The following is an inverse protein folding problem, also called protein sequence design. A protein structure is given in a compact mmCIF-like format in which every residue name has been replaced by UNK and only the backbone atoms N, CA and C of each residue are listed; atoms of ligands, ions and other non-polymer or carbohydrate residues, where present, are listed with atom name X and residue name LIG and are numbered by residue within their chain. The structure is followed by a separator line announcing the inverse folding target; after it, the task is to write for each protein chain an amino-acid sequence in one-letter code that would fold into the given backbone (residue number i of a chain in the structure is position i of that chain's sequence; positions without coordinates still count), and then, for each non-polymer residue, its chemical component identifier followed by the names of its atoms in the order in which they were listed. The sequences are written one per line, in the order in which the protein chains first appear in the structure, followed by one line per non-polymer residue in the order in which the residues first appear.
data_IF_118952209653
#
_entry.id   IF_118952209653
#
_cell.length_a   1.000
_cell.length_b   1.000
_cell.length_c   1.000
_cell.angle_alpha   90.00
_cell.angle_beta   90.00
_cell.angle_gamma   90.00
#
_symmetry.space_group_name_H-M   'P 1'
#
loop_
_entity.id
_entity.type
_entity.pdbx_description
1 polymer ?
#
# COMPACT_ATOMS: atom_id res chain seq x y z
N UNK A 1 -16.82 -31.50 12.12
CA UNK A 1 -16.19 -30.88 12.06
C UNK A 1 -16.67 -29.97 10.70
N UNK A 2 -17.28 -30.38 9.77
CA UNK A 2 -17.83 -30.15 8.36
C UNK A 2 -18.63 -28.60 8.58
N UNK A 3 -19.30 -28.95 9.95
CA UNK A 3 -20.49 -28.51 10.11
C UNK A 3 -19.91 -26.82 10.65
N UNK A 4 -19.15 -26.71 11.10
CA UNK A 4 -18.93 -25.86 11.78
C UNK A 4 -18.09 -24.76 11.06
N UNK A 5 -17.08 -25.46 9.52
CA UNK A 5 -16.76 -24.39 9.05
C UNK A 5 -18.12 -24.03 7.72
N UNK A 6 -18.87 -24.46 7.53
CA UNK A 6 -19.81 -23.69 6.96
C UNK A 6 -20.36 -22.39 7.86
N UNK A 7 -20.64 -22.75 9.10
CA UNK A 7 -21.26 -22.16 9.38
C UNK A 7 -20.55 -20.46 10.15
N UNK A 8 -19.04 -20.46 9.91
CA UNK A 8 -18.46 -19.51 9.90
C UNK A 8 -18.27 -18.91 8.63
N UNK A 9 -18.33 -19.59 7.65
CA UNK A 9 -18.48 -18.78 6.19
C UNK A 9 -20.10 -18.10 6.21
N UNK A 10 -20.87 -18.14 6.63
CA UNK A 10 -22.23 -17.99 6.69
C UNK A 10 -22.45 -16.51 7.59
N UNK A 11 -21.80 -16.54 9.17
CA UNK A 11 -21.57 -15.49 9.54
C UNK A 11 -20.75 -14.16 9.46
N UNK A 12 -19.94 -14.62 8.67
CA UNK A 12 -18.71 -13.61 7.81
C UNK A 12 -19.68 -12.90 6.67
N UNK A 13 -20.58 -13.79 5.94
CA UNK A 13 -21.43 -12.85 4.99
C UNK A 13 -22.26 -12.11 5.68
N UNK A 14 -23.05 -12.39 6.15
CA UNK A 14 -24.03 -11.64 7.82
C UNK A 14 -23.23 -10.29 7.93
N UNK A 15 -22.51 -10.34 8.56
CA UNK A 15 -21.37 -9.16 9.28
C UNK A 15 -21.18 -7.75 7.59
N UNK A 16 -20.83 -8.31 6.87
CA UNK A 16 -20.56 -7.86 5.48
C UNK A 16 -21.63 -6.95 5.34
N UNK A 17 -22.54 -7.29 5.07
CA UNK A 17 -24.00 -6.39 4.95
C UNK A 17 -24.65 -5.69 6.08
N UNK A 18 -24.40 -6.09 7.12
CA UNK A 18 -25.03 -5.33 7.99
C UNK A 18 -23.85 -4.26 8.64
N UNK A 19 -22.74 -4.29 8.22
CA UNK A 19 -21.99 -2.95 8.19
C UNK A 19 -21.91 -1.64 7.00
N UNK A 20 -22.24 -2.66 5.78
CA UNK A 20 -22.42 -1.44 4.92
C UNK A 20 -23.80 -0.75 4.94
N UNK A 21 -24.70 -1.09 5.34
CA UNK A 21 -26.00 0.00 5.72
C UNK A 21 -25.93 0.27 7.03
N UNK A 22 -25.03 1.11 7.61
CA UNK A 22 -24.98 2.05 9.01
C UNK A 22 -24.11 3.68 8.64
N UNK A 23 -24.42 4.57 8.98
CA UNK A 23 -23.70 5.43 8.34
C UNK A 23 -22.90 5.59 8.98
N UNK A 24 -21.57 6.17 8.34
CA UNK A 24 -19.92 6.02 8.45
C UNK A 24 -19.92 7.51 9.48
N UNK A 25 -19.80 7.16 10.97
CA UNK A 25 -19.53 9.04 11.82
C UNK A 25 -18.58 9.03 11.92
N UNK A 26 -17.56 9.79 11.06
CA UNK A 26 -16.32 10.36 11.54
C UNK A 26 -16.07 11.74 12.78
N UNK A 27 -15.25 11.25 13.65
CA UNK A 27 -14.58 12.42 14.27
C UNK A 27 -14.04 13.71 13.48
N UNK A 28 -13.73 13.11 12.66
CA UNK A 28 -12.58 14.70 11.32
C UNK A 28 -11.83 13.29 10.71
N UNK A 29 -11.64 14.44 9.14
CA UNK A 29 -11.68 14.06 8.20
C UNK A 29 -10.55 15.62 7.81
N UNK A 30 -9.38 15.01 6.74
CA UNK A 30 -8.51 16.00 6.00
C UNK A 30 -7.27 15.74 5.31
N UNK A 31 -6.85 16.41 5.54
CA UNK A 31 -5.26 16.01 4.47
C UNK A 31 -4.05 16.80 4.79
N UNK A 32 -3.24 16.66 4.88
CA UNK A 32 -1.65 17.34 4.95
C UNK A 32 -0.51 16.54 4.14
N UNK A 33 0.89 17.72 3.82
CA UNK A 33 1.69 17.49 3.73
C UNK A 33 2.33 16.58 4.10
N UNK A 34 3.21 15.83 4.10
CA UNK A 34 4.74 15.05 5.06
C UNK A 34 6.03 14.84 3.81
N UNK A 35 6.74 14.98 4.71
CA UNK A 35 8.31 15.32 3.83
C UNK A 35 8.63 16.14 3.00
N UNK A 36 9.18 16.19 1.52
CA UNK A 36 10.01 16.49 1.23
C UNK A 36 10.87 18.35 0.87
N UNK A 37 11.29 19.05 0.31
CA UNK A 37 12.14 20.14 0.24
C UNK A 37 11.17 21.48 0.08
N UNK A 38 12.16 22.05 1.06
CA UNK A 38 12.20 23.36 0.30
C UNK A 38 13.59 23.92 -0.44
N UNK A 39 13.19 24.25 -2.28
CA UNK A 39 14.39 25.35 -2.41
C UNK A 39 13.83 26.83 -2.11
N UNK A 40 15.20 27.60 -1.60
CA UNK A 40 15.00 28.87 -1.54
C UNK A 40 16.00 29.32 -2.92
N UNK A 41 15.43 30.05 -3.38
CA UNK A 41 16.21 30.96 -4.63
C UNK A 41 16.77 32.15 -3.77
N UNK A 42 18.26 32.54 -4.25
CA UNK A 42 18.61 33.66 -3.67
C UNK A 42 18.23 35.21 -3.71
N UNK A 43 18.60 36.17 -2.69
CA UNK A 43 18.37 37.38 -2.64
C UNK A 43 16.79 38.22 -2.32
N UNK A 44 16.40 38.90 -2.21
CA UNK A 44 15.15 39.44 -1.72
C UNK A 44 14.14 39.24 -2.51
N UNK A 45 12.87 38.76 -2.55
CA UNK A 45 11.89 38.97 -3.57
C UNK A 45 10.98 40.16 -3.46
N UNK A 46 11.04 41.38 -4.41
CA UNK A 46 10.25 42.19 -4.59
C UNK A 46 9.05 42.12 -5.76
N UNK A 47 8.01 42.64 -4.96
CA UNK A 47 6.74 42.45 -5.38
C UNK A 47 6.34 43.13 -6.37
N UNK A 48 6.96 44.08 -6.65
CA UNK A 48 6.69 45.38 -7.64
C UNK A 48 7.58 44.79 -9.15
N UNK A 49 8.20 43.69 -8.58
CA UNK A 49 8.43 43.32 -10.44
C UNK A 49 8.28 41.47 -10.48
N UNK A 50 6.79 42.00 -11.61
CA UNK A 50 6.71 40.57 -12.65
C UNK A 50 7.17 40.30 -14.06
N UNK A 51 7.81 39.48 -13.90
CA UNK A 51 8.70 38.72 -14.81
C UNK A 51 7.76 37.98 -16.35
N UNK A 52 6.42 37.67 -15.78
CA UNK A 52 5.30 37.33 -16.55
C UNK A 52 5.24 36.01 -16.49
N UNK A 53 4.29 35.27 -16.17
CA UNK A 53 4.06 33.94 -16.24
C UNK A 53 4.82 32.60 -16.70
N UNK A 54 5.18 32.98 -17.87
CA UNK A 54 6.51 32.28 -18.83
C UNK A 54 7.70 32.19 -17.73
N UNK A 55 8.12 33.50 -17.35
CA UNK A 55 9.12 33.22 -16.79
C UNK A 55 9.20 34.35 -15.43
N UNK A 56 8.65 33.56 -14.60
CA UNK A 56 8.73 34.87 -13.24
C UNK A 56 10.21 35.19 -13.23
N UNK A 57 10.11 35.93 -11.91
CA UNK A 57 11.21 36.47 -11.35
C UNK A 57 11.70 35.74 -10.35
N UNK A 58 12.43 34.72 -10.26
CA UNK A 58 12.23 34.08 -9.40
C UNK A 58 13.85 34.16 -7.87
N UNK A 59 14.17 35.64 -7.82
CA UNK A 59 14.86 36.29 -7.24
C UNK A 59 13.75 36.03 -5.49
N UNK A 60 14.59 35.48 -4.62
CA UNK A 60 13.88 35.85 -3.68
C UNK A 60 13.23 34.83 -2.73
N UNK A 61 12.19 34.32 -4.36
CA UNK A 61 11.26 32.98 -4.04
C UNK A 61 11.75 31.67 -3.52
N UNK A 62 11.00 31.24 -2.92
CA UNK A 62 10.50 29.78 -3.04
C UNK A 62 9.72 28.52 -3.52
N UNK A 63 10.17 27.34 -3.35
CA UNK A 63 9.44 26.15 -4.13
C UNK A 63 9.87 25.12 -3.30
N UNK A 64 8.33 24.20 -2.72
CA UNK A 64 8.15 23.48 -1.88
C UNK A 64 8.00 22.17 -2.49
N UNK A 65 9.04 21.10 -2.45
CA UNK A 65 8.91 20.11 -3.58
C UNK A 65 8.81 18.96 -2.93
N UNK A 66 8.96 17.51 -3.30
CA UNK A 66 8.92 15.88 -3.37
C UNK A 66 8.47 15.55 -1.55
N UNK A 67 7.22 16.39 -1.64
CA UNK A 67 6.44 16.01 -0.56
C UNK A 67 5.37 14.78 -1.05
N UNK A 68 4.64 14.31 0.09
CA UNK A 68 3.26 13.22 -0.10
C UNK A 68 2.49 13.95 -0.27
N UNK A 69 0.89 13.67 0.03
CA UNK A 69 -0.07 14.15 0.98
C UNK A 69 -0.53 13.17 1.10
N UNK A 70 -0.93 13.06 2.36
CA UNK A 70 -1.60 11.99 2.89
C UNK A 70 -3.69 12.90 3.22
N UNK A 71 -4.45 12.28 2.79
CA UNK A 71 -5.94 12.15 3.43
C UNK A 71 -6.33 11.51 4.43
N UNK A 72 -6.99 11.86 5.48
CA UNK A 72 -7.33 10.86 6.35
C UNK A 72 -8.85 11.03 6.80
N UNK A 73 -9.04 10.18 7.91
CA UNK A 73 -10.28 10.24 8.36
C UNK A 73 -10.51 9.27 9.19
N UNK A 74 -10.47 9.69 10.53
CA UNK A 74 -10.97 9.01 12.22
C UNK A 74 -12.19 9.31 12.30
N UNK A 75 -12.48 7.97 12.94
CA UNK A 75 -14.16 7.55 13.21
C UNK A 75 -14.25 7.80 14.52
N UNK A 76 -15.39 8.13 14.89
CA UNK A 76 -15.74 8.46 16.62
C UNK A 76 -15.49 7.44 17.31
N UNK A 77 -15.76 6.69 17.38
CA UNK A 77 -14.95 5.29 18.26
C UNK A 77 -13.67 4.88 17.16
N UNK A 78 -12.58 5.51 17.60
CA UNK A 78 -11.57 5.27 16.78
C UNK A 78 -11.27 4.25 17.49
N UNK A 79 -10.24 3.12 17.30
CA UNK A 79 -9.04 1.95 17.65
C UNK A 79 -7.83 2.88 17.33
N UNK A 80 -6.84 2.69 18.14
CA UNK A 80 -5.65 2.87 18.66
C UNK A 80 -4.71 2.83 17.62
N UNK A 81 -4.99 1.68 16.63
CA UNK A 81 -3.81 1.55 15.35
C UNK A 81 -4.76 2.01 13.98
N UNK A 82 -4.19 3.58 13.75
CA UNK A 82 -4.19 4.41 12.46
C UNK A 82 -2.96 3.15 11.64
N UNK A 83 -3.82 3.05 10.39
CA UNK A 83 -3.58 2.51 9.24
C UNK A 83 -3.21 3.48 8.37
N UNK A 84 -1.88 3.33 8.02
CA UNK A 84 -1.36 4.26 6.56
C UNK A 84 -1.20 3.47 5.59
N UNK A 85 -1.98 4.01 4.70
CA UNK A 85 -2.00 3.06 3.34
C UNK A 85 -1.09 3.38 2.22
N UNK A 86 -0.29 2.90 1.54
CA UNK A 86 0.66 2.87 0.39
C UNK A 86 0.27 2.03 -0.41
N UNK A 87 0.33 2.97 -1.65
CA UNK A 87 -0.06 2.39 -2.64
C UNK A 87 0.87 1.81 -3.85
N UNK A 88 0.82 1.37 -4.97
CA UNK A 88 2.20 0.56 -5.88
C UNK A 88 2.29 1.42 -6.81
N UNK A 89 3.00 0.79 -7.69
CA UNK A 89 3.97 1.25 -9.40
C UNK A 89 2.15 1.63 -10.04
N UNK A 90 2.31 2.62 -10.82
CA UNK A 90 1.00 2.77 -12.06
C UNK A 90 -0.20 3.35 -10.72
N UNK A 91 -0.03 3.75 -9.65
CA UNK A 91 -1.23 3.54 -8.87
C UNK A 91 -0.85 5.31 -7.86
N UNK A 92 -1.79 5.73 -7.00
CA UNK A 92 -1.98 6.53 -6.26
C UNK A 92 -3.08 6.40 -4.98
N UNK A 93 -3.42 7.07 -3.98
CA UNK A 93 -4.40 6.95 -2.67
C UNK A 93 -5.69 6.04 -3.34
N UNK A 94 -6.10 6.38 -4.99
CA UNK A 94 -7.19 6.26 -4.62
C UNK A 94 -7.60 4.81 -5.05
N UNK A 95 -6.78 3.71 -5.18
CA UNK A 95 -6.89 2.33 -4.97
C UNK A 95 -7.08 1.74 -3.54
N UNK A 96 -7.04 2.29 -2.29
CA UNK A 96 -7.32 2.74 -1.53
C UNK A 96 -8.70 3.02 -1.02
N UNK A 97 -9.12 4.06 -1.96
CA UNK A 97 -10.03 4.74 -1.45
C UNK A 97 -11.88 4.47 -1.77
N UNK A 98 -11.72 3.71 -3.02
CA UNK A 98 -12.95 3.13 -3.50
C UNK A 98 -12.28 1.97 -4.63
N UNK A 99 -13.72 1.40 -5.13
CA UNK A 99 -12.82 0.33 -5.94
C UNK A 99 -13.33 0.64 -7.48
N UNK A 100 -13.59 0.70 -8.41
CA UNK A 100 -13.38 0.90 -9.93
C UNK A 100 -14.98 0.73 -10.22
N UNK A 101 -15.46 -0.47 -9.74
CA UNK A 101 -16.51 -0.52 -9.83
C UNK A 101 -17.49 0.23 -9.01
N UNK A 102 -17.68 1.13 -8.15
CA UNK A 102 -17.97 2.12 -6.84
C UNK A 102 -17.94 1.70 -5.80
N UNK A 103 -17.82 0.13 -5.20
CA UNK A 103 -18.46 0.08 -3.97
C UNK A 103 -16.79 0.88 -3.53
N UNK A 104 -17.13 0.81 -2.07
CA UNK A 104 -16.17 0.89 -0.79
C UNK A 104 -14.74 0.47 -0.80
N UNK A 105 -13.81 1.07 -1.03
CA UNK A 105 -12.72 0.46 -0.59
C UNK A 105 -11.90 0.42 0.01
N UNK A 106 -10.90 -0.47 0.59
CA UNK A 106 -10.42 -0.89 1.95
C UNK A 106 -10.23 0.07 2.78
N UNK A 107 -10.16 1.64 2.96
CA UNK A 107 -9.93 2.21 3.50
C UNK A 107 -11.32 2.39 4.38
N UNK A 108 -12.46 2.90 3.89
CA UNK A 108 -13.68 2.89 4.14
C UNK A 108 -14.09 1.69 5.10
N UNK A 109 -13.94 0.27 4.35
CA UNK A 109 -14.32 -0.51 5.26
C UNK A 109 -13.34 -0.98 6.54
N UNK A 110 -12.08 -0.72 6.52
CA UNK A 110 -11.27 -0.34 7.59
C UNK A 110 -11.82 0.62 8.44
N UNK A 111 -12.35 1.72 8.19
CA UNK A 111 -12.98 2.85 9.04
C UNK A 111 -14.41 2.19 9.84
N UNK A 112 -15.26 1.44 8.87
CA UNK A 112 -16.20 0.70 9.16
C UNK A 112 -16.10 0.01 10.81
N UNK A 113 -14.58 -0.54 10.68
CA UNK A 113 -14.39 -1.66 11.89
C UNK A 113 -13.67 -0.44 12.90
N UNK A 114 -13.39 1.03 12.55
CA UNK A 114 -13.69 1.84 13.31
C UNK A 114 -11.93 2.28 13.31
N UNK A 115 -11.13 1.52 12.79
CA UNK A 115 -9.47 2.06 12.32
C UNK A 115 -9.58 3.00 11.91
N UNK A 116 -9.02 4.66 12.76
CA UNK A 116 -8.08 5.73 11.70
C UNK A 116 -7.77 5.11 10.48
N UNK A 117 -8.05 6.26 8.76
CA UNK A 117 -7.18 5.71 8.01
C UNK A 117 -6.56 6.71 7.80
N UNK A 118 -5.70 6.56 6.87
CA UNK A 118 -4.52 7.52 6.08
C UNK A 118 -4.21 6.95 4.92
N UNK A 119 -4.67 7.99 4.34
CA UNK A 119 -3.89 7.17 2.34
C UNK A 119 -3.11 8.04 2.04
N UNK A 120 -2.04 8.10 1.37
CA UNK A 120 -0.87 8.35 1.42
C UNK A 120 -0.79 8.46 -0.34
N UNK A 121 -0.65 9.67 -1.04
CA UNK A 121 -0.13 9.75 -2.51
C UNK A 121 1.49 9.70 -2.22
N UNK A 122 2.44 9.32 -2.65
CA UNK A 122 3.84 8.79 -2.57
C UNK A 122 4.51 10.13 -3.75
N UNK A 123 5.49 10.51 -3.12
CA UNK A 123 6.36 11.96 -3.95
C UNK A 123 6.31 12.06 -5.57
N UNK A 124 5.61 12.88 -5.72
CA UNK A 124 5.40 12.98 -7.71
C UNK A 124 4.01 11.67 -8.26
N UNK A 125 3.39 11.54 -7.04
CA UNK A 125 2.00 10.23 -7.77
C UNK A 125 0.58 11.10 -7.17
N UNK A 126 -0.12 11.04 -8.01
CA UNK A 126 -1.27 11.49 -7.90
C UNK A 126 -1.52 13.12 -7.04
N UNK A 127 -1.56 12.99 -5.81
CA UNK A 127 -2.13 14.87 -5.08
C UNK A 127 -1.05 14.81 -5.04
N UNK A 128 0.15 14.27 -4.98
CA UNK A 128 1.32 14.46 -4.73
C UNK A 128 2.70 15.18 -5.33
N UNK A 129 1.73 15.20 -6.75
CA UNK A 129 2.71 15.59 -7.96
C UNK A 129 3.88 16.74 -8.36
N UNK A 130 4.03 17.52 -7.32
CA UNK A 130 5.35 18.53 -6.99
C UNK A 130 6.23 18.49 -6.51
N UNK A 131 7.43 18.07 -7.45
CA UNK A 131 8.60 17.46 -7.78
C UNK A 131 9.65 18.76 -8.00
N UNK A 132 10.51 18.36 -7.34
CA UNK A 132 12.04 19.25 -7.41
C UNK A 132 13.06 18.96 -8.72
N UNK A 133 12.73 17.53 -9.41
CA UNK A 133 13.10 16.94 -11.02
C UNK A 133 12.10 16.46 -11.40
N UNK A 134 11.55 16.62 -13.03
CA UNK A 134 10.65 15.71 -13.13
C UNK A 134 11.41 15.25 -14.34
N UNK A 135 10.55 14.04 -14.53
CA UNK A 135 11.08 13.32 -15.39
C UNK A 135 10.39 13.39 -17.16
N UNK A 136 10.65 12.97 -18.04
CA UNK A 136 9.87 13.65 -19.82
C UNK A 136 8.91 12.51 -19.53
N UNK A 137 7.47 12.75 -19.50
CA UNK A 137 6.33 11.58 -19.13
C UNK A 137 6.13 11.52 -20.80
N UNK A 138 6.45 9.98 -21.06
CA UNK A 138 6.02 9.70 -22.97
C UNK A 138 4.87 8.48 -22.56
N UNK A 139 3.74 8.91 -23.18
CA UNK A 139 2.57 7.97 -23.19
C UNK A 139 2.93 6.58 -23.33
N UNK A 140 2.06 5.85 -22.93
CA UNK A 140 2.50 4.44 -23.37
C UNK A 140 1.25 3.85 -23.55
N UNK A 141 1.33 3.25 -24.49
CA UNK A 141 -0.02 2.73 -24.44
C UNK A 141 0.51 0.95 -24.21
N UNK A 142 0.23 0.72 -22.86
CA UNK A 142 0.64 -0.94 -22.28
C UNK A 142 -0.74 -1.65 -21.02
N UNK A 143 -1.35 -1.08 -21.27
CA UNK A 143 -2.37 -1.42 -20.63
C UNK A 143 -3.04 -2.84 -20.81
N UNK A 144 -2.94 -3.22 -22.06
CA UNK A 144 -2.98 -4.88 -21.72
C UNK A 144 -1.44 -5.72 -21.15
N UNK A 145 -1.21 -5.09 -21.73
CA UNK A 145 0.35 -5.87 -20.55
C UNK A 145 0.10 -5.91 -19.10
N UNK A 146 -0.27 -4.68 -18.76
CA UNK A 146 -0.65 -4.60 -16.97
C UNK A 146 -1.78 -5.17 -17.05
N UNK A 147 -2.77 -5.67 -17.65
CA UNK A 147 -4.02 -6.70 -17.72
C UNK A 147 -3.19 -7.67 -17.27
N UNK A 148 -2.60 -8.59 -18.14
CA UNK A 148 -1.89 -9.88 -17.56
C UNK A 148 -0.61 -10.16 -16.77
N UNK A 149 0.14 -8.76 -16.38
CA UNK A 149 0.51 -8.49 -15.29
C UNK A 149 -0.03 -8.40 -14.21
N UNK A 150 -1.22 -7.51 -13.85
CA UNK A 150 -1.72 -7.85 -12.37
C UNK A 150 -2.94 -9.07 -12.45
N UNK A 151 -2.58 -10.85 -13.46
CA UNK A 151 -3.73 -11.38 -13.57
C UNK A 151 -5.01 -11.24 -13.46
N UNK A 152 -5.63 -10.20 -14.27
CA UNK A 152 -7.16 -10.10 -14.41
C UNK A 152 -7.52 -11.21 -15.45
N UNK A 153 -6.77 -11.88 -16.34
CA UNK A 153 -6.52 -12.73 -17.59
C UNK A 153 -5.58 -12.77 -18.27
N UNK A 154 -5.62 -13.51 -19.38
CA UNK A 154 -4.70 -13.19 -20.58
C UNK A 154 -5.80 -12.43 -21.83
N UNK A 155 -5.28 -10.87 -21.71
CA UNK A 155 -6.16 -10.30 -22.25
C UNK A 155 -7.00 -10.48 -24.04
N UNK A 156 -8.11 -10.50 -24.39
CA UNK A 156 -9.07 -9.78 -23.65
C UNK A 156 -9.49 -10.76 -22.59
N UNK A 157 -9.42 -12.06 -22.60
CA UNK A 157 -9.93 -12.99 -21.64
C UNK A 157 -9.76 -12.95 -20.28
N UNK A 158 -10.91 -12.78 -19.49
CA UNK A 158 -10.88 -12.72 -17.50
C UNK A 158 -10.14 -14.50 -17.27
N UNK A 159 -9.95 -14.48 -16.58
CA UNK A 159 -10.11 -15.70 -16.03
C UNK A 159 -11.40 -15.61 -15.27
N UNK A 160 -12.13 -17.47 -15.69
CA UNK A 160 -13.19 -17.61 -15.37
C UNK A 160 -13.62 -17.32 -14.24
N UNK A 161 -13.14 -17.13 -12.98
CA UNK A 161 -13.29 -16.92 -11.71
C UNK A 161 -12.47 -15.71 -10.99
N UNK A 162 -12.20 -15.03 -11.60
CA UNK A 162 -11.46 -13.87 -11.04
C UNK A 162 -12.41 -12.95 -10.53
N UNK A 163 -11.81 -12.36 -9.03
CA UNK A 163 -12.74 -11.52 -8.54
C UNK A 163 -13.02 -10.61 -9.02
N UNK A 164 -12.46 -9.66 -9.91
CA UNK A 164 -12.29 -8.35 -10.44
C UNK A 164 -13.54 -7.92 -11.43
N UNK A 165 -14.52 -6.82 -10.99
CA UNK A 165 -15.41 -6.68 -11.92
C UNK A 165 -15.01 -7.24 -13.86
N UNK A 166 -15.91 -7.86 -14.61
CA UNK A 166 -15.61 -8.00 -16.00
C UNK A 166 -16.31 -7.29 -17.09
N UNK A 167 -16.84 -6.28 -16.73
CA UNK A 167 -17.45 -5.06 -17.41
C UNK A 167 -16.65 -4.08 -17.91
N UNK A 168 -17.08 -3.68 -19.29
CA UNK A 168 -15.92 -2.82 -20.01
C UNK A 168 -15.97 -1.17 -18.96
N UNK A 169 -17.39 -0.84 -18.35
CA UNK A 169 -17.20 0.51 -17.63
C UNK A 169 -15.78 0.30 -16.37
N UNK A 170 -15.58 -0.75 -15.31
CA UNK A 170 -15.26 -0.80 -14.58
C UNK A 170 -13.76 -0.76 -15.09
N UNK A 171 -13.11 -1.73 -16.27
CA UNK A 171 -12.07 -1.29 -16.71
C UNK A 171 -11.61 -0.26 -17.59
N UNK A 172 -12.26 0.35 -17.91
CA UNK A 172 -12.08 1.83 -18.47
C UNK A 172 -11.62 2.37 -16.67
N UNK A 173 -12.45 2.51 -15.74
CA UNK A 173 -12.26 2.99 -15.11
C UNK A 173 -10.95 2.94 -14.01
N UNK A 174 -11.02 1.46 -14.04
CA UNK A 174 -9.29 0.97 -13.34
C UNK A 174 -8.34 1.52 -13.71
N UNK A 175 -8.35 2.01 -15.36
CA UNK A 175 -6.99 2.01 -16.08
C UNK A 175 -7.02 3.94 -16.29
N UNK A 176 -8.18 4.65 -16.03
CA UNK A 176 -8.03 5.60 -15.71
C UNK A 176 -7.30 6.12 -14.22
N UNK A 177 -7.56 5.07 -13.30
CA UNK A 177 -6.83 5.50 -12.18
C UNK A 177 -5.52 5.26 -11.68
N UNK A 178 -5.39 5.12 -12.64
CA UNK A 178 -3.51 4.93 -12.82
C UNK A 178 -3.01 6.10 -13.17
N UNK A 179 -2.11 6.52 -11.84
CA UNK A 179 -1.59 7.79 -12.19
C UNK A 179 -0.18 7.41 -13.60
N UNK A 180 0.29 8.39 -13.94
CA UNK A 180 2.17 8.38 -14.26
C UNK A 180 2.93 8.95 -12.34
N UNK A 181 4.35 8.94 -12.82
CA UNK A 181 5.45 9.47 -11.98
C UNK A 181 5.99 10.34 -12.42
N UNK A 182 5.57 11.45 -12.20
CA UNK A 182 6.01 12.65 -12.53
C UNK A 182 7.88 13.33 -11.94
N UNK A 183 7.65 12.60 -11.04
CA UNK A 183 9.24 12.42 -10.53
C UNK A 183 10.16 12.26 -10.95
N UNK A 184 11.50 12.32 -10.71
CA UNK A 184 12.60 11.85 -11.00
C UNK A 184 12.48 10.50 -9.25
N UNK A 185 12.11 9.53 -9.93
CA UNK A 185 12.24 9.05 -8.46
C UNK A 185 13.36 8.37 -7.76
N UNK A 186 12.68 8.82 -6.70
CA UNK A 186 14.08 8.94 -5.36
C UNK A 186 13.81 8.12 -3.96
N UNK A 187 14.35 6.67 -3.83
CA UNK A 187 13.65 5.66 -2.75
C UNK A 187 13.82 6.38 -1.44
N UNK A 188 15.23 7.50 -1.30
CA UNK A 188 15.50 8.21 -0.14
C UNK A 188 14.05 9.43 0.07
N UNK A 189 13.57 10.11 -0.91
CA UNK A 189 12.91 11.23 -1.10
C UNK A 189 11.36 10.05 -0.27
N UNK A 190 10.69 9.18 -0.97
CA UNK A 190 9.94 7.91 -0.62
C UNK A 190 9.85 7.68 0.83
N UNK A 191 10.89 6.86 1.08
CA UNK A 191 11.35 6.36 2.99
C UNK A 191 11.16 7.66 3.81
N UNK A 192 11.88 8.85 3.36
CA UNK A 192 11.57 10.38 4.11
C UNK A 192 10.28 10.46 4.00
N UNK A 193 9.47 10.50 3.04
CA UNK A 193 8.24 11.20 2.88
C UNK A 193 7.02 10.33 3.85
N UNK A 194 7.32 9.09 3.56
CA UNK A 194 6.77 7.99 5.09
C UNK A 194 7.19 8.13 6.45
N UNK A 195 8.04 8.24 6.13
CA UNK A 195 8.64 8.12 7.86
C UNK A 195 7.82 9.82 8.50
N UNK A 196 7.94 10.78 7.86
CA UNK A 196 7.34 11.98 8.10
C UNK A 196 5.35 11.95 8.46
N UNK A 197 5.29 11.28 7.34
CA UNK A 197 3.87 10.91 7.48
C UNK A 197 3.44 9.84 8.83
N UNK A 198 4.26 8.73 8.97
CA UNK A 198 3.98 7.94 9.94
C UNK A 198 4.14 9.23 11.37
N UNK A 199 4.91 9.54 11.56
CA UNK A 199 5.47 10.88 12.75
C UNK A 199 4.12 11.53 13.04
N UNK A 200 3.98 12.30 11.80
CA UNK A 200 2.44 13.24 11.63
C UNK A 200 0.78 12.37 12.13
N UNK A 201 0.79 10.89 11.68
CA UNK A 201 -0.07 10.14 11.71
C UNK A 201 -0.50 9.96 13.05
N UNK A 202 0.61 9.74 14.15
CA UNK A 202 1.08 9.47 15.91
C UNK A 202 0.47 10.42 16.26
N UNK A 203 1.43 11.90 15.74
CA UNK A 203 1.08 13.08 16.77
C UNK A 203 -0.21 13.62 16.32
N UNK A 204 -1.17 13.55 15.19
CA UNK A 204 -2.51 13.59 15.54
C UNK A 204 -3.58 12.72 15.97
N UNK A 205 -2.97 11.10 16.00
CA UNK A 205 -4.12 10.38 16.50
C UNK A 205 -4.16 10.36 18.46
N UNK A 206 -2.88 10.84 18.67
CA UNK A 206 -2.66 11.20 20.38
C UNK A 206 -3.42 12.50 20.98
N UNK A 207 -3.60 13.66 19.81
CA UNK A 207 -4.28 14.27 20.14
C UNK A 207 -5.83 13.80 20.52
N UNK A 208 -6.59 13.07 19.52
CA UNK A 208 -8.02 13.34 19.40
C UNK A 208 -8.39 12.00 20.58
N UNK A 209 -8.13 12.55 21.45
CA UNK A 209 -8.71 11.27 22.89
C UNK A 209 -8.00 9.63 22.68
N UNK A 210 -7.56 9.32 22.03
CA UNK A 210 -7.00 7.97 21.86
C UNK A 210 -6.48 7.68 23.62
N UNK A 211 -7.19 7.73 24.59
CA UNK A 211 -6.65 7.74 26.03
C UNK A 211 -5.95 6.40 26.51
N UNK A 212 -5.38 5.30 25.50
CA UNK A 212 -4.49 4.21 25.18
C UNK A 212 -2.90 4.67 25.44
N UNK A 213 -1.93 4.51 26.48
CA UNK A 213 -0.82 4.18 26.31
C UNK A 213 -0.26 3.33 25.18
N UNK A 214 -1.06 3.03 24.62
CA UNK A 214 -0.52 2.34 23.28
C UNK A 214 -0.61 3.00 21.88
N UNK A 215 -1.61 3.85 21.92
CA UNK A 215 -1.73 5.07 20.77
C UNK A 215 -0.41 5.55 20.15
N UNK A 216 1.11 4.99 20.20
CA UNK A 216 1.85 5.61 19.94
C UNK A 216 2.56 4.83 18.97
N UNK A 217 2.20 4.97 17.74
CA UNK A 217 2.48 3.80 16.33
C UNK A 217 1.43 3.93 15.42
N UNK A 218 1.87 3.08 14.43
CA UNK A 218 0.94 3.32 13.00
C UNK A 218 1.46 1.50 12.87
N UNK A 219 -0.23 1.09 11.99
CA UNK A 219 0.32 0.01 11.25
C UNK A 219 0.73 0.25 9.93
N UNK A 220 1.50 0.32 9.01
CA UNK A 220 1.58 0.60 7.68
C UNK A 220 1.16 -0.76 6.46
N UNK A 221 -0.01 0.09 5.88
CA UNK A 221 -0.47 -1.30 5.04
C UNK A 221 0.17 -0.34 3.47
N UNK A 222 1.05 -1.48 3.01
CA UNK A 222 1.24 -1.60 1.64
C UNK A 222 0.71 -2.66 0.25
N UNK A 223 1.13 -1.96 -0.77
CA UNK A 223 0.59 -2.68 -1.34
C UNK A 223 1.87 -2.73 -3.05
N UNK A 224 2.35 -3.69 -3.54
CA UNK A 224 3.22 -3.64 -4.56
C UNK A 224 4.56 -3.43 -4.37
N UNK A 225 4.51 -2.22 -5.27
CA UNK A 225 6.42 -1.57 -5.10
C UNK A 225 6.24 -1.09 -4.22
N UNK A 226 4.62 -0.68 -3.37
CA UNK A 226 5.17 0.16 -2.01
C UNK A 226 5.42 -0.61 -0.73
N UNK A 227 5.51 -1.94 -1.07
CA UNK A 227 6.24 -2.52 -0.16
C UNK A 227 7.05 -2.31 0.32
N UNK A 228 8.60 -2.39 -1.00
CA UNK A 228 9.94 -2.19 -0.70
C UNK A 228 10.05 -0.80 0.38
N UNK A 229 9.93 0.41 -0.03
CA UNK A 229 9.72 1.58 0.96
C UNK A 229 9.16 1.17 2.23
N UNK A 230 7.91 0.63 2.56
CA UNK A 230 7.14 0.14 3.65
C UNK A 230 8.17 -0.60 3.99
N UNK A 231 9.04 -1.25 4.00
CA UNK A 231 9.96 -2.15 5.07
C UNK A 231 11.88 -1.39 5.17
N UNK A 232 11.65 -0.69 4.38
CA UNK A 232 12.80 0.69 4.38
C UNK A 232 12.43 1.23 5.46
N UNK A 233 10.69 2.09 5.72
CA UNK A 233 10.48 2.98 6.54
C UNK A 233 10.63 2.23 8.21
N UNK A 234 9.83 0.80 7.99
CA UNK A 234 9.51 0.12 9.44
C UNK A 234 11.02 -0.02 10.25
N UNK A 235 11.80 -0.10 9.42
CA UNK A 235 13.18 -0.81 9.99
C UNK A 235 13.91 1.01 10.57
N UNK A 236 13.38 2.25 9.80
CA UNK A 236 14.18 3.17 9.89
C UNK A 236 13.06 4.13 11.08
N UNK A 237 11.80 3.89 11.21
CA UNK A 237 11.18 4.29 12.46
C UNK A 237 10.19 3.46 13.43
N UNK A 238 10.54 3.74 14.46
CA UNK A 238 9.81 3.15 15.96
C UNK A 238 8.30 3.25 15.67
N UNK A 239 8.01 4.21 15.18
CA UNK A 239 6.49 4.40 15.10
C UNK A 239 5.77 3.50 14.73
N UNK A 240 6.00 2.58 13.43
CA UNK A 240 5.76 1.76 12.47
C UNK A 240 5.57 0.43 13.52
N UNK A 241 4.04 -0.39 13.87
CA UNK A 241 4.02 -1.20 15.16
C UNK A 241 3.75 -2.61 14.29
N UNK A 242 3.42 -2.30 13.24
CA UNK A 242 3.08 -4.09 12.32
C UNK A 242 3.62 -3.37 10.92
N UNK A 243 3.34 -4.57 9.96
CA UNK A 243 3.10 -4.30 8.44
C UNK A 243 2.06 -5.27 7.89
N UNK A 244 1.35 -4.38 7.33
CA UNK A 244 0.18 -5.77 5.98
C UNK A 244 0.95 -5.19 5.02
N UNK A 245 0.87 -6.26 3.82
CA UNK A 245 1.97 -5.92 3.07
C UNK A 245 1.10 -6.68 1.89
N UNK A 246 0.51 -6.19 0.62
CA UNK A 246 -0.68 -6.95 0.18
C UNK A 246 0.47 -7.43 -1.70
N UNK A 247 1.01 -8.23 -1.94
CA UNK A 247 1.24 -8.36 -2.80
C UNK A 247 2.98 -7.97 -3.01
N UNK A 248 3.76 -7.51 -2.24
CA UNK A 248 5.08 -6.66 -1.95
C UNK A 248 6.31 -6.70 -3.49
N UNK A 249 6.54 -5.70 -3.86
CA UNK A 249 7.02 -6.10 -5.40
C UNK A 249 8.31 -6.16 -4.87
N UNK A 250 9.40 -5.83 -3.46
CA UNK A 250 10.67 -6.48 -3.52
C UNK A 250 10.85 -6.32 -2.01
N UNK A 251 11.69 -6.82 -1.51
CA UNK A 251 12.13 -7.52 -0.03
C UNK A 251 13.89 -7.15 0.40
N UNK A 252 13.91 -6.73 1.44
CA UNK A 252 15.19 -7.07 2.26
C UNK A 252 15.60 -7.77 3.08
N UNK A 253 17.34 -8.61 2.36
CA UNK A 253 17.33 -9.30 3.56
C UNK A 253 18.91 -9.25 4.15
N UNK A 254 19.34 -9.79 5.37
CA UNK A 254 20.57 -9.58 6.00
C UNK A 254 21.36 -9.35 5.21
N UNK A 255 22.70 -8.84 5.32
CA UNK A 255 23.65 -8.76 4.71
C UNK A 255 24.51 -10.36 4.86
N UNK A 256 24.79 -10.94 3.54
CA UNK A 256 25.28 -12.76 3.96
C UNK A 256 23.98 -13.48 3.72
N UNK A 257 22.83 -13.03 3.92
CA UNK A 257 21.30 -14.51 3.72
C UNK A 257 20.23 -14.00 2.79
N UNK A 258 20.86 -12.73 1.73
CA UNK A 258 20.39 -12.69 0.41
C UNK A 258 20.47 -13.92 -0.64
N UNK A 259 19.05 -14.68 -0.74
CA UNK A 259 18.68 -15.27 -1.56
C UNK A 259 19.34 -14.87 -3.50
N UNK A 260 19.74 -16.53 -3.88
CA UNK A 260 19.94 -16.22 -5.24
C UNK A 260 19.37 -15.17 -6.32
N UNK A 261 18.69 -14.73 -6.84
CA UNK A 261 18.31 -14.08 -7.75
C UNK A 261 17.91 -14.86 -8.63
N UNK A 262 16.17 -14.72 -8.87
CA UNK A 262 15.17 -15.58 -9.44
C UNK A 262 14.58 -14.66 -10.88
N UNK A 263 14.84 -14.90 -12.07
CA UNK A 263 15.00 -14.65 -13.14
C UNK A 263 13.49 -15.07 -13.62
N UNK A 264 12.51 -13.78 -14.47
CA UNK A 264 11.34 -14.44 -14.84
C UNK A 264 11.02 -13.44 -16.03
N UNK A 265 9.88 -13.76 -16.79
CA UNK A 265 9.69 -13.14 -17.80
C UNK A 265 9.90 -11.21 -17.87
N UNK A 266 9.57 -10.89 -16.68
CA UNK A 266 9.34 -9.38 -16.77
C UNK A 266 10.79 -8.46 -16.01
N UNK A 267 11.91 -9.52 -15.55
CA UNK A 267 12.85 -9.41 -14.82
C UNK A 267 12.66 -10.38 -14.15
N UNK A 268 14.12 -9.83 -13.18
CA UNK A 268 14.65 -10.70 -12.01
C UNK A 268 14.23 -10.00 -10.96
N UNK A 269 13.64 -10.78 -9.81
CA UNK A 269 13.42 -10.64 -8.18
C UNK A 269 15.06 -11.09 -7.70
N UNK A 270 15.04 -9.66 -6.84
CA UNK A 270 16.35 -9.78 -6.35
C UNK A 270 15.92 -9.45 -4.56
N UNK A 271 16.65 -10.02 -3.90
CA UNK A 271 16.48 -9.04 -2.08
C UNK A 271 17.93 -8.25 -2.62
N UNK A 272 16.94 -6.99 -1.55
CA UNK A 272 18.73 -6.05 -1.38
C UNK A 272 19.06 -6.07 0.41
N UNK A 273 20.60 -6.36 0.10
CA UNK A 273 20.82 -6.72 1.74
C UNK A 273 20.74 -5.52 2.52
N UNK A 274 21.01 -5.20 3.55
CA UNK A 274 20.57 -5.05 5.27
C UNK A 274 21.56 -4.87 5.86
N UNK A 275 22.07 -4.12 6.55
CA UNK A 275 22.81 -4.41 7.81
C UNK A 275 22.29 -5.28 9.00
N UNK A 276 22.42 -6.45 9.56
CA UNK A 276 21.83 -7.22 10.82
C UNK A 276 20.83 -5.90 11.57
N UNK A 277 21.79 -5.38 11.91
CA UNK A 277 21.39 -4.04 13.16
C UNK A 277 19.84 -3.32 12.63
N UNK A 278 19.51 -3.51 11.28
CA UNK A 278 18.56 -2.55 10.71
C UNK A 278 17.84 -3.53 10.34
N UNK A 279 18.12 -4.60 10.18
CA UNK A 279 16.88 -5.84 10.05
C UNK A 279 16.36 -6.53 11.29
N UNK A 280 16.86 -6.83 12.25
CA UNK A 280 16.40 -6.80 13.58
C UNK A 280 15.24 -6.05 13.92
N UNK A 281 14.73 -4.88 13.27
CA UNK A 281 13.81 -3.86 13.69
C UNK A 281 12.36 -4.63 12.94
N UNK A 282 12.69 -5.54 11.51
CA UNK A 282 11.53 -6.29 11.02
C UNK A 282 11.15 -7.16 12.15
N UNK A 283 12.09 -7.97 12.95
CA UNK A 283 11.75 -9.17 13.46
C UNK A 283 10.91 -8.28 14.97
N UNK A 284 10.25 -7.70 15.34
CA UNK A 284 10.21 -6.95 16.80
C UNK A 284 8.62 -6.49 16.48
N UNK A 285 8.04 -6.61 15.23
CA UNK A 285 6.94 -6.43 14.82
C UNK A 285 6.33 -7.50 14.30
N UNK A 286 4.79 -7.42 14.35
CA UNK A 286 4.29 -8.51 13.61
C UNK A 286 4.19 -8.32 12.30
N UNK A 287 4.50 -9.07 11.13
CA UNK A 287 4.16 -8.47 10.09
C UNK A 287 3.44 -9.70 9.11
N UNK A 288 2.40 -9.43 7.98
CA UNK A 288 1.56 -10.28 7.35
C UNK A 288 1.93 -9.71 5.93
N UNK A 289 2.02 -10.95 5.11
CA UNK A 289 1.79 -10.03 3.43
C UNK A 289 0.77 -11.41 2.80
N UNK A 290 -0.13 -10.64 2.19
CA UNK A 290 -1.46 -11.56 1.47
C UNK A 290 -0.82 -11.96 0.05
N UNK A 291 -1.21 -12.95 -0.48
CA UNK A 291 -0.64 -12.59 -2.08
C UNK A 291 -2.04 -13.52 -2.62
N UNK A 292 -2.68 -13.25 -3.66
CA UNK A 292 -3.74 -13.91 -4.76
C UNK A 292 -3.59 -14.70 -5.51
N UNK A 293 -4.17 -15.08 -6.44
CA UNK A 293 -4.53 -15.94 -7.10
C UNK A 293 -3.76 -15.77 -8.24
N UNK A 294 -3.82 -17.44 -9.06
CA UNK A 294 -3.51 -17.59 -10.55
C UNK A 294 -2.04 -16.88 -10.40
N UNK A 295 -1.24 -17.32 -9.03
CA UNK A 295 0.35 -17.93 -9.03
C UNK A 295 1.00 -19.12 -9.24
N UNK A 296 1.16 -19.60 -9.57
CA UNK A 296 2.00 -20.68 -10.31
C UNK A 296 2.95 -21.67 -9.52
N UNK A 297 3.21 -22.51 -8.89
CA UNK A 297 4.24 -23.08 -8.12
C UNK A 297 5.39 -23.37 -8.91
N UNK A 298 5.49 -23.51 -10.34
CA UNK A 298 6.19 -24.24 -11.44
C UNK A 298 6.66 -23.03 -12.33
N UNK A 299 7.20 -22.84 -13.09
CA UNK A 299 8.04 -21.75 -14.03
C UNK A 299 6.75 -22.51 -15.29
N UNK A 300 6.04 -20.64 -15.72
CA UNK A 300 5.79 -21.11 -17.00
C UNK A 300 5.69 -19.45 -17.67
N UNK A 301 5.08 -19.78 -18.71
CA UNK A 301 4.81 -19.01 -20.12
C UNK A 301 3.80 -17.41 -19.75
N UNK A 302 3.27 -18.06 -18.73
CA UNK A 302 2.19 -16.94 -18.27
C UNK A 302 3.13 -15.71 -17.99
N UNK A 303 3.15 -14.10 -18.34
CA UNK A 303 3.71 -12.94 -17.69
C UNK A 303 3.31 -12.68 -16.47
N UNK A 304 1.69 -12.89 -16.03
CA UNK A 304 1.67 -12.34 -14.65
C UNK A 304 2.24 -13.85 -13.79
N UNK A 305 1.18 -14.65 -14.29
CA UNK A 305 1.90 -15.88 -13.55
C UNK A 305 3.47 -16.15 -13.24
N UNK A 306 4.09 -15.85 -13.78
CA UNK A 306 5.49 -15.74 -13.36
C UNK A 306 6.27 -14.72 -13.01
N UNK A 307 6.04 -13.63 -13.11
CA UNK A 307 6.22 -12.31 -12.40
C UNK A 307 5.74 -12.31 -11.29
N UNK A 308 4.46 -13.05 -10.72
CA UNK A 308 4.27 -12.94 -9.35
C UNK A 308 4.87 -14.53 -8.45
N UNK A 309 5.06 -15.62 -9.36
CA UNK A 309 5.76 -16.93 -8.64
C UNK A 309 7.26 -16.65 -8.52
N UNK A 310 7.57 -15.98 -8.99
CA UNK A 310 9.27 -15.36 -8.35
C UNK A 310 9.21 -14.45 -7.00
N UNK A 311 8.21 -13.31 -6.87
CA UNK A 311 7.47 -12.53 -5.84
C UNK A 311 7.55 -13.59 -4.70
N UNK A 312 6.38 -14.56 -4.75
CA UNK A 312 6.01 -15.34 -3.92
C UNK A 312 7.11 -16.35 -3.24
N UNK A 313 7.75 -16.80 -3.90
CA UNK A 313 8.87 -17.17 -3.69
C UNK A 313 9.65 -16.61 -2.57
N UNK A 314 10.36 -15.26 -3.00
CA UNK A 314 11.04 -14.54 -2.53
C UNK A 314 10.57 -14.03 -0.99
N UNK A 315 9.11 -13.77 -0.97
CA UNK A 315 7.92 -13.88 0.11
C UNK A 315 8.08 -14.90 1.04
N UNK A 316 8.44 -15.94 0.66
CA UNK A 316 8.30 -17.02 1.56
C UNK A 316 9.45 -17.26 2.39
N UNK A 317 11.13 -17.17 1.05
CA UNK A 317 12.10 -16.79 1.97
C UNK A 317 12.28 -15.57 2.71
N UNK A 318 11.98 -14.23 2.60
CA UNK A 318 11.74 -12.72 3.64
C UNK A 318 10.91 -13.53 4.58
N UNK A 319 9.75 -14.39 4.45
CA UNK A 319 8.88 -14.75 5.64
C UNK A 319 9.91 -15.63 6.66
N UNK A 320 10.91 -16.88 6.04
CA UNK A 320 11.64 -17.60 6.85
C UNK A 320 13.06 -17.03 7.28
N UNK A 321 13.48 -15.96 6.88
CA UNK A 321 14.50 -14.84 6.97
C UNK A 321 13.72 -14.43 8.60
N UNK A 322 12.84 -13.18 8.62
CA UNK A 322 12.24 -13.02 9.90
C UNK A 322 12.24 -13.67 11.09
N UNK A 323 12.13 -15.16 11.09
CA UNK A 323 11.04 -15.56 11.58
C UNK A 323 12.43 -16.92 12.11
N UNK A 324 13.10 -17.05 11.47
CA UNK A 324 14.57 -17.58 11.68
C UNK A 324 15.54 -16.86 12.74
N UNK A 325 15.33 -15.06 12.97
CA UNK A 325 15.60 -14.27 13.50
C UNK A 325 14.73 -13.76 14.88
N UNK A 326 14.14 -14.51 14.89
CA UNK A 326 13.06 -14.34 16.21
C UNK A 326 11.63 -13.65 16.29
N UNK A 327 11.65 -12.96 14.85
CA UNK A 327 10.26 -12.06 14.40
C UNK A 327 8.81 -13.13 14.49
N UNK A 328 7.93 -12.33 14.20
CA UNK A 328 6.53 -12.92 13.69
C UNK A 328 6.24 -12.07 12.26
N UNK A 329 6.84 -13.10 11.66
CA UNK A 329 6.06 -12.91 9.74
C UNK A 329 5.22 -14.12 9.68
N UNK A 330 3.87 -13.66 9.18
CA UNK A 330 3.00 -14.82 8.01
C UNK A 330 2.84 -14.21 6.74
N UNK A 331 3.04 -15.24 6.06
CA UNK A 331 2.70 -15.68 4.62
C UNK A 331 1.28 -15.93 4.95
N UNK A 332 0.35 -15.26 4.36
CA UNK A 332 -1.13 -15.40 3.75
C UNK A 332 -1.51 -15.87 2.06
N UNK A 333 -1.08 -17.19 1.64
CA UNK A 333 -1.73 -17.18 0.26
C UNK A 333 -3.37 -17.88 0.50
N UNK A 334 -4.11 -16.61 -0.02
CA UNK A 334 -5.05 -17.14 -0.44
C UNK A 334 -5.79 -18.32 -0.87
N UNK A 335 -5.62 -18.55 -1.93
CA UNK A 335 -6.20 -19.95 -2.15
C UNK A 335 -5.96 -21.23 -1.21
N UNK A 336 -4.84 -21.17 -0.51
CA UNK A 336 -4.43 -22.07 0.35
C UNK A 336 -5.37 -22.11 1.36
N UNK A 337 -6.56 -20.71 1.96
CA UNK A 337 -7.47 -20.41 2.93
C UNK A 337 -9.26 -21.02 2.12
N UNK A 338 -8.92 -21.39 0.37
CA UNK A 338 -10.02 -21.81 0.10
C UNK A 338 -10.56 -19.86 -0.85
N UNK A 339 -9.73 -18.93 -0.53
CA UNK A 339 -10.68 -18.03 -1.48
C UNK A 339 -9.91 -17.74 -2.71
N UNK A 340 -10.59 -17.67 -3.34
CA UNK A 340 -9.67 -17.69 -4.79
C UNK A 340 -10.13 -17.08 -5.79
N UNK A 341 -9.44 -16.76 -6.70
CA UNK A 341 -9.63 -15.73 -7.80
C UNK A 341 -9.17 -13.95 -7.68
N UNK A 342 -8.62 -13.92 -6.54
CA UNK A 342 -8.19 -12.80 -6.01
C UNK A 342 -6.94 -12.29 -7.23
N UNK A 343 -7.46 -11.21 -7.51
CA UNK A 343 -6.39 -10.62 -9.11
C UNK A 343 -4.57 -9.92 -7.81
N UNK A 344 -3.84 -8.91 -8.97
CA UNK A 344 -2.95 -8.14 -8.15
C UNK A 344 -3.18 -7.18 -7.03
N UNK A 345 -4.75 -6.58 -7.80
CA UNK A 345 -5.56 -5.77 -6.71
C UNK A 345 -6.49 -5.97 -5.94
N UNK A 346 -6.10 -6.97 -4.71
CA UNK A 346 -6.68 -7.35 -3.98
C UNK A 346 -7.78 -6.46 -3.30
N UNK A 347 -7.48 -5.54 -2.47
CA UNK A 347 -8.62 -4.51 -2.52
C UNK A 347 -9.79 -4.24 -3.34
N UNK A 348 -9.75 -4.18 -4.41
CA UNK A 348 -10.56 -3.71 -5.28
C UNK A 348 -11.01 -5.15 -5.83
N UNK A 349 -10.78 -5.94 -5.55
CA UNK A 349 -11.74 -7.24 -5.80
C UNK A 349 -13.00 -7.58 -5.51
N UNK A 350 -14.16 -8.23 -5.93
CA UNK A 350 -15.49 -8.50 -5.07
C UNK A 350 -15.31 -8.72 -3.35
N UNK A 351 -14.90 -9.57 -3.59
CA UNK A 351 -14.24 -10.13 -2.40
C UNK A 351 -13.53 -9.40 -1.22
N UNK A 352 -13.50 -8.01 -1.38
CA UNK A 352 -12.81 -6.87 -0.65
C UNK A 352 -12.87 -6.83 1.03
N UNK A 353 -14.44 -7.22 0.68
CA UNK A 353 -15.05 -7.43 2.34
C UNK A 353 -14.46 -8.42 3.14
N UNK A 354 -14.31 -9.53 2.60
CA UNK A 354 -13.86 -10.66 3.30
C UNK A 354 -12.49 -11.05 3.49
N UNK A 355 -11.47 -9.97 2.58
CA UNK A 355 -10.35 -10.06 3.16
C UNK A 355 -9.85 -8.37 3.81
N UNK A 356 -10.99 -7.83 4.08
CA UNK A 356 -10.73 -6.67 5.12
C UNK A 356 -10.95 -7.51 6.33
N UNK A 357 -12.05 -8.16 6.67
CA UNK A 357 -12.03 -9.23 7.91
C UNK A 357 -11.07 -10.23 8.20
N UNK A 358 -10.45 -11.16 7.01
CA UNK A 358 -9.09 -10.84 7.31
C UNK A 358 -8.11 -10.04 7.97
N UNK A 359 -7.93 -9.11 7.22
CA UNK A 359 -6.86 -8.23 8.10
C UNK A 359 -7.18 -7.84 9.38
N UNK A 360 -8.55 -7.59 9.50
CA UNK A 360 -9.11 -7.09 10.92
C UNK A 360 -8.86 -8.18 12.08
N UNK A 361 -9.18 -9.70 12.11
CA UNK A 361 -8.83 -10.65 12.72
C UNK A 361 -7.41 -10.94 12.74
N UNK A 362 -6.51 -10.61 11.64
CA UNK A 362 -4.99 -10.23 12.15
C UNK A 362 -5.19 -9.10 13.04
N UNK A 363 -5.18 -7.79 13.07
CA UNK A 363 -5.13 -7.04 13.77
C UNK A 363 -5.44 -7.22 15.11
N UNK A 364 -6.76 -7.91 15.47
CA UNK A 364 -7.21 -8.13 16.89
C UNK A 364 -6.19 -9.08 17.50
N UNK A 365 -5.86 -10.18 16.43
CA UNK A 365 -4.77 -11.43 16.95
C UNK A 365 -3.32 -10.83 17.77
N UNK A 366 -2.91 -9.85 16.92
CA UNK A 366 -2.21 -9.08 17.29
C UNK A 366 -2.06 -8.21 18.57
N UNK A 367 -3.21 -7.77 18.89
CA UNK A 367 -3.58 -6.66 19.99
C UNK A 367 -3.71 -5.26 19.34
N UNK A 368 -3.72 -5.05 18.32
CA UNK A 368 -3.88 -3.98 17.20
C UNK A 368 -4.97 -3.17 17.33
N UNK A 369 -6.02 -3.75 17.75
CA UNK A 369 -7.72 -3.13 17.56
C UNK A 369 -7.90 -2.49 19.30
N UNK A 370 -6.97 -2.13 20.16
CA UNK A 370 -7.38 -2.10 21.26
C UNK A 370 -6.83 -0.41 21.56
#
# INVERSE_FOLDING_TARGET
MKKTAALLAMLALLSTGALANEKLTLETQGHFAAGGITIQREGTYDNKKFGGWANPIEQGQSYRADHAIVSYQIPAKAKNAPLLFIHGYGGSGLCWEMTPDGREGFSTLMLRRHYPAFVMDLPGRGRAGKASATTTLTPKADEMLWFDIWRLGEYPNYHSDVQFPKDAETLDQFFREMTPDVSAHNMKTDVASISAAIDKTVAMTAKNGSSSKNANGVVLVTHSAGGFPGWLSAMGNKNVKAVASYEPGGYVFPEGEVPDPMPSLTGTASGVPVPMEQFRRLTEIPIVMYFGDYIPEEVTDKLGGENWRVRLQMARKFTEAINRHGGNATLVELPKLGIKGNTHFLMSDLNNGQLADLFDKWLREQKLDK
#
